data_IF_620666084784
#
_entry.id   IF_620666084784
#
_cell.length_a   1.000
_cell.length_b   1.000
_cell.length_c   1.000
_cell.angle_alpha   90.00
_cell.angle_beta   90.00
_cell.angle_gamma   90.00
#
_symmetry.space_group_name_H-M   'P 1'
#
loop_
_entity.id
_entity.type
_entity.pdbx_description
1 polymer ?
#
# COMPACT_ATOMS: atom_id res chain seq x y z
N UNK A 1 8.11 14.19 12.58
CA UNK A 1 8.49 13.53 11.56
C UNK A 1 7.29 13.01 11.15
N UNK A 2 6.64 14.06 9.38
CA UNK A 2 5.27 13.15 8.43
C UNK A 2 6.55 12.68 7.86
N UNK A 3 6.22 10.94 7.84
CA UNK A 3 6.73 10.21 7.25
C UNK A 3 6.18 10.27 5.52
N UNK A 4 6.48 11.28 4.50
CA UNK A 4 5.42 11.25 3.24
C UNK A 4 5.13 10.05 2.93
N UNK A 5 3.74 10.27 2.27
CA UNK A 5 2.47 9.28 2.61
C UNK A 5 3.51 8.09 0.86
N UNK A 6 4.13 8.96 0.47
CA UNK A 6 5.15 9.07 -1.30
C UNK A 6 5.61 7.99 -0.90
N UNK A 7 6.53 8.21 0.58
CA UNK A 7 7.69 7.03 0.51
C UNK A 7 6.93 5.65 0.65
N UNK A 8 6.23 5.56 1.91
CA UNK A 8 5.43 4.55 2.30
C UNK A 8 4.47 3.80 1.04
N UNK A 9 4.34 4.41 0.42
CA UNK A 9 3.54 3.80 -1.12
C UNK A 9 4.27 3.39 -1.63
N UNK A 10 5.04 3.78 -2.27
CA UNK A 10 6.34 3.46 -3.19
C UNK A 10 7.36 1.96 -2.46
N UNK A 11 7.38 2.06 -1.08
CA UNK A 11 7.63 0.84 -0.25
C UNK A 11 6.92 -0.50 -0.88
N UNK A 12 5.49 -0.07 -0.27
CA UNK A 12 4.63 -0.63 -0.36
C UNK A 12 3.99 -1.49 -1.83
N UNK A 13 4.18 -0.80 -2.98
CA UNK A 13 4.44 -1.07 -4.64
C UNK A 13 5.63 -2.09 -5.25
N UNK A 14 6.86 -1.64 -4.33
CA UNK A 14 8.03 -2.85 -4.38
C UNK A 14 7.41 -3.95 -3.87
N UNK A 15 7.13 -4.04 -2.55
CA UNK A 15 6.88 -5.02 -1.91
C UNK A 15 5.73 -5.90 -2.24
N UNK A 16 4.35 -5.33 -3.16
CA UNK A 16 3.73 -5.77 -4.12
C UNK A 16 4.58 -6.62 -5.38
N UNK A 17 5.53 -6.27 -5.65
CA UNK A 17 6.39 -7.25 -6.84
C UNK A 17 6.78 -6.62 -8.12
N UNK A 18 6.32 -4.57 -7.15
CA UNK A 18 6.59 -3.64 -8.64
C UNK A 18 5.41 -3.24 -9.37
N UNK A 19 5.51 -1.91 -9.90
CA UNK A 19 4.73 -1.96 -10.92
C UNK A 19 4.17 -2.75 -12.35
N UNK A 20 5.18 -3.74 -12.48
CA UNK A 20 4.53 -4.69 -13.52
C UNK A 20 3.91 -5.96 -12.52
N UNK A 21 3.63 -6.04 -11.84
CA UNK A 21 2.60 -6.82 -10.88
C UNK A 21 1.57 -6.43 -10.17
N UNK A 22 1.28 -5.12 -10.40
CA UNK A 22 -0.01 -4.66 -10.10
C UNK A 22 -0.70 -4.34 -11.09
N UNK A 23 -2.08 -5.14 -10.98
CA UNK A 23 -3.20 -5.22 -12.36
C UNK A 23 -4.08 -4.34 -12.03
N UNK A 24 -4.82 -4.09 -10.51
CA UNK A 24 -5.68 -2.38 -10.02
C UNK A 24 -5.33 -2.26 -9.14
N UNK A 25 -5.04 -0.94 -8.82
CA UNK A 25 -4.71 0.02 -7.72
C UNK A 25 -6.27 0.94 -7.34
N UNK A 26 -6.39 0.82 -5.97
CA UNK A 26 -7.87 1.73 -5.75
C UNK A 26 -7.21 2.10 -3.98
N UNK A 27 -7.54 3.41 -3.57
CA UNK A 27 -7.11 3.94 -2.79
C UNK A 27 -8.42 4.44 -1.77
N UNK A 28 -8.83 4.71 -0.48
CA UNK A 28 -9.41 5.56 0.01
C UNK A 28 -8.55 6.71 1.31
N UNK A 29 -8.83 7.11 2.12
CA UNK A 29 -8.69 7.81 2.91
C UNK A 29 -7.65 7.26 3.98
N UNK A 30 -7.68 5.70 4.23
CA UNK A 30 -6.89 4.91 5.22
C UNK A 30 -6.91 3.34 5.04
N UNK A 31 -7.18 3.01 3.24
CA UNK A 31 -6.94 1.91 2.91
C UNK A 31 -6.53 2.14 1.45
N UNK A 32 -5.45 1.34 1.46
CA UNK A 32 -4.62 1.25 -0.39
C UNK A 32 -5.42 -0.48 -0.61
N UNK A 33 -6.23 -0.73 -1.77
CA UNK A 33 -6.42 -1.70 -2.46
C UNK A 33 -6.04 -1.82 -3.55
N UNK A 34 -5.23 -3.16 -3.65
CA UNK A 34 -4.15 -3.44 -4.93
C UNK A 34 -5.33 -4.91 -5.44
N UNK A 35 -4.87 -4.57 -6.75
CA UNK A 35 -5.01 -6.39 -6.73
C UNK A 35 -4.07 -6.38 -7.51
N UNK A 36 -3.01 -7.80 -7.51
CA UNK A 36 -1.88 -7.69 -8.36
C UNK A 36 -2.20 -9.32 -9.36
N UNK A 37 -1.34 -8.98 -10.41
CA UNK A 37 -1.10 -10.74 -11.00
C UNK A 37 -0.51 -11.52 -11.00
N UNK A 38 0.52 -11.65 -10.08
CA UNK A 38 1.14 -12.23 -9.13
C UNK A 38 1.09 -12.61 -7.85
N UNK A 39 0.37 -13.16 -7.26
CA UNK A 39 0.19 -12.69 -5.55
C UNK A 39 1.62 -13.80 -4.99
N UNK A 40 2.38 -14.32 -6.08
CA UNK A 40 3.20 -15.63 -4.80
C UNK A 40 4.98 -14.39 -4.92
N UNK A 41 4.53 -13.47 -6.01
CA UNK A 41 5.26 -11.36 -5.77
C UNK A 41 5.33 -11.13 -4.19
N UNK A 42 3.95 -11.11 -3.94
CA UNK A 42 3.65 -10.01 -2.86
C UNK A 42 4.72 -10.30 -1.44
N UNK A 43 5.25 -9.71 -0.72
CA UNK A 43 5.67 -9.88 0.42
C UNK A 43 5.47 -9.27 1.45
N UNK A 44 3.80 -10.36 1.59
CA UNK A 44 2.85 -9.49 2.58
C UNK A 44 3.06 -9.82 3.93
N UNK A 45 4.28 -10.52 4.64
CA UNK A 45 4.85 -10.66 6.28
C UNK A 45 5.74 -9.27 6.05
N UNK A 46 6.53 -8.80 4.70
CA UNK A 46 7.11 -7.24 4.88
C UNK A 46 5.98 -5.56 4.69
N UNK A 47 5.00 -5.91 4.38
CA UNK A 47 4.08 -4.82 4.28
C UNK A 47 3.30 -5.17 5.49
N UNK A 48 2.92 -5.60 6.35
CA UNK A 48 2.52 -5.69 7.62
C UNK A 48 3.88 -4.94 8.51
N UNK A 49 4.77 -5.40 8.43
CA UNK A 49 6.01 -4.49 9.24
C UNK A 49 6.37 -3.62 8.92
N UNK A 50 5.81 -2.95 7.52
CA UNK A 50 6.95 -1.73 7.17
C UNK A 50 6.10 -0.51 7.60
N UNK A 51 6.78 0.29 8.28
CA UNK A 51 6.55 1.26 9.11
C UNK A 51 5.94 2.53 8.57
N UNK A 52 4.19 2.68 9.16
CA UNK A 52 3.32 3.39 8.54
C UNK A 52 1.97 2.68 7.99
N UNK A 53 2.44 1.47 7.99
CA UNK A 53 1.67 0.07 7.94
C UNK A 53 0.82 0.14 8.58
N UNK A 54 -0.73 -0.13 9.17
CA UNK A 54 -1.02 -0.17 10.82
C UNK A 54 -1.77 -1.81 10.62
N UNK A 55 -1.75 -2.35 9.07
CA UNK A 55 -2.05 -4.06 8.95
C UNK A 55 -2.02 -4.13 7.24
N UNK A 56 -2.02 -5.54 7.12
CA UNK A 56 -2.49 -5.97 5.43
C UNK A 56 -3.37 -6.87 6.09
N UNK A 57 -3.91 -6.92 4.61
CA UNK A 57 -4.84 -8.42 4.59
C UNK A 57 -5.01 -8.40 3.09
N UNK A 58 -5.17 -9.97 2.86
CA UNK A 58 -5.27 -10.16 1.60
C UNK A 58 -7.43 -11.07 1.57
N UNK A 59 -7.89 -10.59 0.89
CA UNK A 59 -9.42 -10.85 0.83
C UNK A 59 -9.98 -10.76 -0.87
N UNK A 60 -10.52 -11.86 -1.18
CA UNK A 60 -11.11 -11.74 -2.22
C UNK A 60 -10.25 -11.11 -3.72
N UNK A 61 -8.93 -11.76 -3.26
CA UNK A 61 -8.00 -11.74 -4.63
C UNK A 61 -7.58 -10.10 -4.30
N UNK A 62 -7.42 -9.47 -3.13
CA UNK A 62 -7.55 -7.81 -2.94
C UNK A 62 -6.43 -7.78 -2.17
N UNK A 63 -5.28 -7.43 -2.14
CA UNK A 63 -4.41 -6.84 -0.97
C UNK A 63 -4.70 -5.48 -0.57
N UNK A 64 -4.94 -5.68 0.42
CA UNK A 64 -5.74 -4.30 1.46
C UNK A 64 -4.60 -3.48 2.13
N UNK A 65 -4.08 -2.74 2.42
CA UNK A 65 -3.11 -2.42 3.06
C UNK A 65 -3.31 -1.31 4.11
N UNK A 66 -3.83 -0.81 5.28
CA UNK A 66 -4.11 -0.19 5.98
C UNK A 66 -2.95 0.90 6.57
N UNK A 67 -3.46 1.92 6.05
CA UNK A 67 -2.22 3.34 6.23
C UNK A 67 -2.73 4.10 7.48
N UNK A 68 -2.52 4.30 8.54
CA UNK A 68 -3.44 4.76 9.53
C UNK A 68 -3.55 6.28 9.28
N UNK A 69 -3.92 7.27 10.20
CA UNK A 69 -4.55 8.42 10.06
C UNK A 69 -2.94 9.64 10.43
N UNK A 70 -2.87 9.63 9.30
CA UNK A 70 -1.33 10.68 8.64
C UNK A 70 -0.99 10.54 7.42
N UNK A 71 -1.79 9.56 6.66
CA UNK A 71 -1.45 9.47 4.80
C UNK A 71 -2.42 10.44 4.00
N UNK A 72 -3.24 10.67 4.69
CA UNK A 72 -4.16 12.28 4.10
C UNK A 72 -3.62 13.40 4.45
N UNK A 73 -2.54 13.88 4.56
CA UNK A 73 -2.26 15.01 4.41
C UNK A 73 -1.51 15.62 3.49
N UNK A 74 -2.84 16.41 2.33
CA UNK A 74 -2.30 17.15 1.86
C UNK A 74 -1.74 16.93 0.35
N UNK A 75 -2.72 16.35 -1.01
CA UNK A 75 -2.76 16.58 -2.04
C UNK A 75 -3.51 18.07 -2.04
N UNK A 76 -2.49 18.83 -1.82
CA UNK A 76 -2.93 20.60 -2.03
C UNK A 76 -1.59 20.97 -2.42
N UNK A 77 -0.91 20.84 -3.78
CA UNK A 77 -0.37 21.79 -4.28
C UNK A 77 -1.13 22.67 -5.29
N UNK A 78 -1.34 24.36 -4.53
CA UNK A 78 -2.12 25.01 -5.54
C UNK A 78 -0.60 25.57 -5.37
#
# INVERSE_FOLDING_TARGET
>A
MARNAKVVASQVMDLLGGEGNIEQLTHCATRLRVVTKDDSKVNAEQLGETEGVHGYFFKNGQHQVILGTGFVAKSSLS
#
